data_IF_897124239730
#
_entry.id   IF_897124239730
#
_cell.length_a   1.000
_cell.length_b   1.000
_cell.length_c   1.000
_cell.angle_alpha   90.00
_cell.angle_beta   90.00
_cell.angle_gamma   90.00
#
_symmetry.space_group_name_H-M   'P 1'
#
loop_
_entity.id
_entity.type
_entity.pdbx_description
1 polymer ?
#
# COMPACT_ATOMS: atom_id res chain seq x y z
N UNK A 1 7.04 8.27 -11.76
CA UNK A 1 6.47 8.30 -13.32
C UNK A 1 5.64 8.91 -14.30
N UNK A 2 5.84 10.59 -14.16
CA UNK A 2 4.37 10.72 -14.27
C UNK A 2 3.98 11.22 -15.66
N UNK A 3 5.03 10.72 -16.55
CA UNK A 3 4.99 11.07 -18.38
C UNK A 3 5.51 9.66 -19.02
N UNK A 4 6.23 8.61 -18.47
CA UNK A 4 6.30 7.92 -19.02
C UNK A 4 5.09 6.65 -19.51
N UNK A 5 4.99 6.98 -20.86
CA UNK A 5 3.87 5.49 -20.85
C UNK A 5 4.43 3.93 -21.45
N UNK A 6 4.12 3.28 -19.85
CA UNK A 6 4.78 1.89 -20.37
C UNK A 6 3.66 1.18 -21.19
N UNK A 7 4.63 -0.17 -22.15
CA UNK A 7 3.91 -0.97 -22.94
C UNK A 7 2.59 -1.12 -22.14
N UNK A 8 1.60 -1.35 -22.90
CA UNK A 8 0.25 -2.21 -22.71
C UNK A 8 0.14 -3.68 -22.27
N UNK A 9 -0.49 -4.13 -21.30
CA UNK A 9 -0.20 -5.10 -20.24
C UNK A 9 0.78 -5.18 -19.12
N UNK A 10 1.53 -4.13 -18.95
CA UNK A 10 2.98 -4.03 -18.61
C UNK A 10 2.50 -4.41 -16.80
N UNK A 11 3.28 -5.53 -16.08
CA UNK A 11 3.03 -5.50 -14.47
C UNK A 11 3.15 -4.22 -13.50
N UNK A 12 3.85 -3.46 -13.98
CA UNK A 12 4.70 -2.58 -12.93
C UNK A 12 3.61 -1.72 -12.77
N UNK A 13 2.62 -1.27 -13.91
CA UNK A 13 1.10 -0.39 -13.75
C UNK A 13 0.21 -0.82 -12.48
N UNK A 14 0.55 -2.33 -12.36
CA UNK A 14 -0.88 -3.14 -11.26
C UNK A 14 -0.43 -3.01 -10.55
N UNK A 15 1.13 -2.39 -9.92
CA UNK A 15 1.18 -2.79 -8.45
C UNK A 15 0.88 -1.16 -7.87
N UNK A 16 0.87 -1.19 -6.73
CA UNK A 16 -0.43 -0.13 -6.19
C UNK A 16 0.45 0.97 -5.50
N UNK A 17 1.64 0.64 -5.31
CA UNK A 17 3.32 1.09 -4.28
C UNK A 17 3.79 1.90 -5.97
N UNK A 18 3.35 1.84 -7.34
CA UNK A 18 3.81 2.63 -8.43
C UNK A 18 2.74 3.83 -8.80
N UNK A 19 1.90 3.58 -7.96
CA UNK A 19 0.66 4.66 -8.48
C UNK A 19 0.98 6.12 -7.75
N UNK A 20 0.65 6.98 -8.71
CA UNK A 20 0.66 8.60 -7.86
C UNK A 20 1.22 9.02 -6.49
N UNK A 21 1.78 10.09 -6.07
CA UNK A 21 2.81 9.69 -4.43
C UNK A 21 1.06 10.96 -4.46
N UNK A 22 0.93 11.01 -3.04
CA UNK A 22 -0.16 11.73 -2.05
C UNK A 22 1.07 11.80 -0.89
N UNK A 23 1.29 13.03 -0.96
CA UNK A 23 2.29 13.28 -0.40
C UNK A 23 2.25 14.46 1.19
N UNK A 24 0.30 14.87 1.22
CA UNK A 24 -0.63 14.94 2.20
C UNK A 24 -0.73 14.07 3.10
N UNK A 25 -1.42 12.99 3.10
CA UNK A 25 -1.52 11.71 3.58
C UNK A 25 -0.46 11.09 4.82
N UNK A 26 0.70 10.85 3.54
CA UNK A 26 1.98 10.70 4.05
C UNK A 26 2.43 11.10 5.31
N UNK A 27 2.87 12.56 5.16
CA UNK A 27 3.38 13.10 6.39
C UNK A 27 2.70 14.19 6.95
N UNK A 28 1.31 14.06 6.99
CA UNK A 28 0.18 14.57 7.71
C UNK A 28 0.78 16.22 8.59
N UNK A 29 0.82 16.08 9.60
CA UNK A 29 0.82 17.59 10.39
C UNK A 29 2.17 17.66 10.44
N UNK A 30 3.50 16.88 10.27
CA UNK A 30 5.04 17.21 10.33
C UNK A 30 5.15 17.87 9.28
N UNK A 31 4.50 18.15 8.00
CA UNK A 31 4.77 18.87 6.98
C UNK A 31 4.65 20.50 7.49
N UNK A 32 4.29 20.69 8.68
CA UNK A 32 3.59 21.97 9.64
C UNK A 32 5.19 22.61 9.90
N UNK A 33 6.07 22.34 11.10
CA UNK A 33 7.27 22.54 11.28
C UNK A 33 8.38 22.45 10.01
N UNK A 34 7.92 21.02 9.13
CA UNK A 34 8.94 21.02 8.19
C UNK A 34 9.45 21.89 7.21
N UNK A 35 7.62 22.27 7.06
CA UNK A 35 7.88 23.24 5.52
C UNK A 35 8.35 24.91 6.14
N UNK A 36 8.23 25.62 7.71
CA UNK A 36 8.52 26.38 8.34
C UNK A 36 10.10 26.38 7.88
N UNK A 37 10.79 25.18 8.62
CA UNK A 37 12.18 24.90 8.56
C UNK A 37 13.29 24.81 7.25
N UNK A 38 11.92 24.07 5.76
CA UNK A 38 12.46 24.43 4.62
C UNK A 38 12.34 25.73 4.08
N UNK A 39 11.68 26.30 4.23
CA UNK A 39 11.68 27.82 4.26
C UNK A 39 12.89 28.46 4.86
N UNK A 40 13.19 28.61 5.95
CA UNK A 40 14.35 28.99 6.60
C UNK A 40 15.44 28.29 6.22
N UNK A 41 16.14 27.10 5.84
CA UNK A 41 17.09 26.99 5.48
C UNK A 41 17.14 26.96 3.31
N UNK A 42 15.85 27.45 2.80
CA UNK A 42 16.11 27.99 1.23
C UNK A 42 16.45 29.31 1.36
N UNK A 43 16.49 30.21 2.89
CA UNK A 43 16.53 31.84 2.95
C UNK A 43 18.02 31.94 3.06
N UNK A 44 18.25 30.77 4.57
CA UNK A 44 19.84 31.08 5.06
C UNK A 44 20.90 30.13 4.39
N UNK A 45 20.48 29.40 2.86
CA UNK A 45 21.02 28.41 1.96
C UNK A 45 22.61 28.81 1.80
N UNK A 46 22.88 30.19 1.75
CA UNK A 46 24.29 30.53 2.00
C UNK A 46 25.39 30.56 2.42
N UNK A 47 24.69 30.24 4.38
CA UNK A 47 25.47 30.63 5.37
C UNK A 47 26.85 29.56 5.81
N UNK A 48 26.30 28.25 4.73
CA UNK A 48 27.12 26.81 5.13
C UNK A 48 26.63 26.07 4.11
N UNK A 49 27.44 25.19 3.48
CA UNK A 49 27.31 24.13 2.98
C UNK A 49 26.41 23.06 3.33
N UNK A 50 26.36 22.70 4.89
CA UNK A 50 25.45 22.28 5.16
C UNK A 50 23.98 22.61 5.04
N UNK A 51 23.72 23.53 4.93
CA UNK A 51 22.11 24.14 4.95
C UNK A 51 21.94 24.15 3.21
N UNK A 52 23.10 24.26 2.40
CA UNK A 52 22.63 24.02 0.94
C UNK A 52 22.54 22.55 0.80
N UNK A 53 23.10 21.42 1.58
CA UNK A 53 22.93 20.30 1.15
C UNK A 53 21.41 19.89 1.53
N UNK A 54 21.45 20.20 3.11
CA UNK A 54 20.10 19.71 3.08
C UNK A 54 18.76 20.57 2.36
N UNK A 55 18.87 21.37 2.17
CA UNK A 55 18.09 22.25 1.30
C UNK A 55 17.60 21.83 -0.12
N UNK A 56 18.97 20.88 -0.93
CA UNK A 56 18.75 19.78 -1.96
C UNK A 56 18.36 18.40 -1.75
N UNK A 57 18.91 18.28 -0.91
CA UNK A 57 18.46 16.56 0.05
C UNK A 57 17.02 16.60 -0.10
N UNK A 58 16.47 18.12 0.90
CA UNK A 58 14.65 17.83 1.15
C UNK A 58 13.77 17.90 -0.54
N UNK A 59 14.50 19.17 -1.06
CA UNK A 59 13.86 19.25 -2.37
C UNK A 59 13.94 18.07 -3.37
N UNK A 60 15.13 17.05 -3.53
CA UNK A 60 14.94 16.43 -4.37
C UNK A 60 14.14 14.98 -3.90
N UNK A 61 14.25 14.83 -2.43
CA UNK A 61 13.49 13.47 -2.34
C UNK A 61 11.98 13.95 -1.59
N UNK A 62 11.54 15.43 -1.80
CA UNK A 62 10.24 15.80 -1.42
C UNK A 62 9.38 15.44 -3.35
N UNK A 63 10.28 16.10 -3.96
CA UNK A 63 9.90 15.88 -5.44
C UNK A 63 9.60 14.11 -5.65
N UNK A 64 10.35 13.23 -5.18
CA UNK A 64 10.44 11.74 -5.59
C UNK A 64 9.14 11.47 -4.72
N UNK A 65 8.84 11.59 -3.31
CA UNK A 65 7.96 11.73 -2.70
C UNK A 65 6.32 11.45 -3.06
N UNK A 66 7.04 13.05 -3.66
CA UNK A 66 5.16 13.29 -4.91
C UNK A 66 4.85 12.44 -5.70
N UNK A 67 6.20 12.29 -6.79
CA UNK A 67 5.86 11.65 -7.51
C UNK A 67 5.19 9.96 -7.50
N UNK A 68 6.04 9.57 -6.49
CA UNK A 68 5.82 8.09 -6.39
C UNK A 68 5.00 7.73 -4.70
N UNK A 69 4.19 7.31 -4.66
CA UNK A 69 3.47 6.74 -3.50
C UNK A 69 4.47 5.38 -2.30
N UNK A 70 5.69 4.69 -3.29
CA UNK A 70 6.51 4.37 -1.99
C UNK A 70 7.43 4.98 -1.85
N UNK A 71 8.00 5.97 -2.13
CA UNK A 71 9.54 7.09 -2.00
C UNK A 71 9.05 8.14 -0.18
N UNK A 72 7.71 7.82 0.17
CA UNK A 72 7.92 9.17 0.84
C UNK A 72 8.70 8.66 2.53
N UNK A 73 9.03 7.40 2.57
CA UNK A 73 10.12 7.21 3.48
C UNK A 73 11.63 7.44 3.16
N UNK A 74 11.74 7.78 1.87
CA UNK A 74 13.13 8.22 1.69
C UNK A 74 13.13 10.02 2.12
N UNK A 75 11.89 10.77 1.97
CA UNK A 75 11.79 12.08 2.19
C UNK A 75 11.61 12.39 3.62
N UNK A 76 10.95 11.15 4.36
CA UNK A 76 10.95 11.69 6.07
C UNK A 76 12.14 11.75 7.22
N UNK A 77 13.10 11.24 6.85
CA UNK A 77 14.44 11.88 7.73
C UNK A 77 14.40 13.10 7.29
N UNK A 78 14.51 13.57 6.01
CA UNK A 78 14.90 15.26 5.28
C UNK A 78 13.94 16.03 6.27
N UNK A 79 12.67 15.46 6.40
CA UNK A 79 11.44 16.55 6.89
C UNK A 79 11.66 16.83 8.17
N UNK A 80 12.10 15.43 8.92
CA UNK A 80 12.56 15.31 10.85
C UNK A 80 13.38 16.78 10.76
N UNK A 81 14.54 16.45 9.92
CA UNK A 81 15.54 17.46 9.93
C UNK A 81 15.25 18.78 9.63
N UNK A 82 14.35 18.95 8.48
CA UNK A 82 13.79 21.20 8.47
C UNK A 82 13.00 21.05 9.74
N UNK A 83 12.16 20.33 10.31
CA UNK A 83 11.69 20.42 11.66
C UNK A 83 12.36 20.59 12.69
N UNK A 84 13.21 20.05 13.05
CA UNK A 84 14.15 20.34 13.71
C UNK A 84 14.91 21.49 13.55
N UNK A 85 15.24 21.87 12.67
CA UNK A 85 15.82 22.95 12.26
C UNK A 85 15.05 24.00 12.02
N UNK A 86 14.19 24.32 12.32
CA UNK A 86 12.61 25.37 12.50
C UNK A 86 12.89 25.33 13.72
N UNK A 87 12.98 24.01 14.87
CA UNK A 87 12.77 24.11 16.04
C UNK A 87 14.11 24.92 17.10
N UNK A 88 15.26 24.35 16.36
CA UNK A 88 16.56 24.98 16.53
C UNK A 88 16.21 26.91 16.86
N UNK A 89 15.59 27.29 14.95
CA UNK A 89 15.11 28.46 15.18
C UNK A 89 14.00 28.99 15.75
N UNK A 90 13.48 28.61 16.73
CA UNK A 90 12.15 28.79 17.77
C UNK A 90 12.92 29.21 19.16
N UNK A 91 14.48 28.02 19.24
CA UNK A 91 14.77 28.10 20.24
C UNK A 91 15.51 29.18 20.33
N UNK A 92 16.61 29.33 19.05
CA UNK A 92 17.05 30.73 19.46
C UNK A 92 16.37 32.34 19.26
N UNK A 93 15.16 31.96 18.74
CA UNK A 93 14.17 33.13 19.15
C UNK A 93 13.65 33.57 20.62
N UNK A 94 13.31 31.92 20.94
CA UNK A 94 13.27 32.00 22.53
C UNK A 94 14.22 32.29 23.71
N UNK A 95 15.60 32.70 22.98
CA UNK A 95 16.84 33.01 23.95
C UNK A 95 16.82 34.39 24.70
N UNK A 96 16.38 35.00 24.27
CA UNK A 96 16.31 36.84 24.63
C UNK A 96 15.38 36.66 25.80
N UNK A 97 14.06 36.15 25.63
CA UNK A 97 12.85 36.01 27.20
C UNK A 97 13.52 34.84 27.91
N UNK A 98 14.28 33.82 27.96
CA UNK A 98 14.89 33.05 28.43
C UNK A 98 15.99 33.23 29.84
N UNK A 99 16.92 34.70 29.07
CA UNK A 99 17.75 34.85 29.49
C UNK A 99 17.44 36.19 30.57
N UNK A 100 15.97 37.21 30.12
CA UNK A 100 14.92 38.24 30.86
C UNK A 100 15.18 37.15 32.46
N UNK A 101 14.03 36.26 32.17
CA UNK A 101 13.83 34.99 33.45
C UNK A 101 14.59 34.83 34.33
N UNK A 102 15.96 34.06 33.40
CA UNK A 102 17.07 34.02 34.63
C UNK A 102 17.77 35.36 35.28
N UNK A 103 17.91 36.08 34.80
CA UNK A 103 17.64 37.46 35.20
C UNK A 103 17.61 37.91 36.38
N UNK A 104 16.19 38.02 36.47
CA UNK A 104 15.32 38.09 37.19
C UNK A 104 15.14 37.02 38.05
N UNK A 105 15.05 35.73 37.92
CA UNK A 105 15.53 34.68 39.18
C UNK A 105 16.89 34.68 39.80
N UNK A 106 17.81 35.10 39.79
CA UNK A 106 18.98 35.60 40.11
C UNK A 106 18.98 36.27 40.93
N UNK A 107 18.20 37.41 40.55
CA UNK A 107 18.13 39.03 41.67
C UNK A 107 16.83 38.49 42.86
N UNK A 108 15.89 37.52 42.55
CA UNK A 108 15.43 37.71 43.68
C UNK A 108 15.84 36.01 44.37
N UNK A 109 16.46 35.54 44.13
CA UNK A 109 17.70 34.21 44.63
C UNK A 109 18.10 35.07 45.52
N UNK A 110 18.83 36.16 45.31
CA UNK A 110 19.84 37.26 45.89
C UNK A 110 19.03 37.85 46.78
N UNK A 111 17.40 37.67 47.29
CA UNK A 111 17.05 38.20 48.53
C UNK A 111 16.06 37.62 49.12
N UNK A 112 16.65 35.84 48.80
CA UNK A 112 15.60 35.09 49.57
C UNK A 112 14.17 34.41 49.14
N UNK A 113 14.33 34.82 48.23
CA UNK A 113 13.01 34.73 47.43
C UNK A 113 12.63 34.27 45.93
N UNK A 114 11.94 32.96 45.84
CA UNK A 114 11.76 32.51 44.56
C UNK A 114 10.89 33.15 43.23
N UNK A 115 11.34 33.16 41.90
CA UNK A 115 10.08 33.48 41.15
C UNK A 115 8.87 32.50 40.92
N UNK A 116 7.49 32.97 41.25
CA UNK A 116 6.63 32.34 40.92
C UNK A 116 6.24 31.78 39.23
N UNK A 117 6.07 30.38 39.69
CA UNK A 117 5.96 29.62 37.80
C UNK A 117 5.20 30.59 36.91
N UNK A 118 3.69 31.05 37.62
CA UNK A 118 3.29 31.96 36.58
C UNK A 118 3.85 32.85 36.10
N UNK A 119 4.40 33.39 36.90
CA UNK A 119 4.94 34.72 36.05
C UNK A 119 6.44 34.21 35.51
N UNK A 120 6.70 33.36 35.50
CA UNK A 120 7.68 32.65 34.85
C UNK A 120 6.95 32.26 33.19
N UNK A 121 6.08 31.52 33.24
CA UNK A 121 5.06 31.25 32.40
C UNK A 121 4.38 32.73 31.20
N UNK A 122 3.88 33.63 32.02
CA UNK A 122 3.68 34.75 31.36
C UNK A 122 4.73 35.54 30.73
N UNK A 123 6.31 35.87 31.25
CA UNK A 123 6.93 36.07 30.62
C UNK A 123 7.69 34.99 29.41
N UNK A 124 7.28 33.50 29.41
CA UNK A 124 7.69 32.88 28.20
C UNK A 124 6.45 32.04 27.46
N UNK A 125 4.95 33.25 27.51
CA UNK A 125 3.87 32.92 27.04
C UNK A 125 4.08 32.95 25.54
N UNK A 126 4.78 33.57 24.66
CA UNK A 126 5.33 33.21 23.30
C UNK A 126 5.61 32.55 22.84
N UNK A 127 7.31 32.11 23.47
CA UNK A 127 7.71 31.28 22.85
C UNK A 127 6.79 29.86 23.01
N UNK A 128 6.53 29.15 24.35
CA UNK A 128 5.55 28.35 24.79
C UNK A 128 4.46 27.95 23.56
N UNK A 129 3.74 29.12 23.40
CA UNK A 129 2.70 29.00 22.74
C UNK A 129 3.10 28.36 21.05
N UNK A 130 4.15 29.27 20.31
CA UNK A 130 5.02 28.72 19.33
C UNK A 130 5.24 27.70 19.43
N UNK A 131 6.09 26.77 20.03
CA UNK A 131 6.56 25.50 20.31
C UNK A 131 5.82 24.81 20.39
N UNK A 132 4.37 24.70 21.32
CA UNK A 132 3.65 24.18 21.08
C UNK A 132 2.67 23.91 19.94
N UNK A 133 2.61 25.38 19.13
CA UNK A 133 1.48 25.29 18.42
C UNK A 133 2.45 24.70 16.91
N UNK A 134 3.19 24.62 16.79
CA UNK A 134 3.83 24.47 15.65
C UNK A 134 4.99 23.50 15.66
N UNK A 135 5.69 23.27 16.64
CA UNK A 135 6.31 21.88 16.96
C UNK A 135 5.82 20.09 17.68
N UNK A 136 5.27 20.90 18.77
CA UNK A 136 4.62 19.46 20.09
C UNK A 136 3.86 18.92 19.17
N UNK A 137 2.00 20.10 18.97
CA UNK A 137 1.50 19.85 18.55
C UNK A 137 1.19 18.59 17.40
N UNK A 138 1.27 19.45 15.93
CA UNK A 138 1.79 18.42 15.13
C UNK A 138 2.48 16.98 15.13
N UNK A 139 3.45 17.79 15.70
CA UNK A 139 4.58 16.08 15.53
C UNK A 139 3.62 14.71 16.91
N UNK A 140 3.27 15.56 17.77
CA UNK A 140 2.20 14.64 18.81
C UNK A 140 1.11 14.02 18.07
N UNK A 141 0.34 15.02 16.95
CA UNK A 141 -0.95 14.55 16.38
C UNK A 141 -0.60 13.74 15.11
N UNK A 142 0.37 13.66 14.98
CA UNK A 142 0.89 12.49 13.81
C UNK A 142 0.26 11.06 14.11
N UNK A 143 0.17 10.82 14.91
CA UNK A 143 -0.36 9.62 14.95
C UNK A 143 -2.07 9.18 15.79
N UNK A 144 -2.52 10.64 15.91
CA UNK A 144 -4.48 11.00 16.27
C UNK A 144 -4.90 11.35 15.52
N UNK A 145 -4.60 11.59 14.10
CA UNK A 145 -5.37 11.83 13.45
C UNK A 145 -6.10 10.50 13.17
N UNK A 146 -6.21 8.96 13.35
CA UNK A 146 -6.10 7.98 13.31
C UNK A 146 -8.31 7.56 13.23
N UNK A 147 -8.56 8.37 14.41
CA UNK A 147 -9.73 7.60 14.99
C UNK A 147 -10.95 8.31 14.47
N UNK A 148 -10.65 10.14 13.80
CA UNK A 148 -12.29 10.78 13.75
C UNK A 148 -12.74 10.46 12.20
N UNK A 149 -11.44 10.30 11.10
CA UNK A 149 -11.89 9.84 9.86
C UNK A 149 -12.26 8.57 9.17
N UNK A 150 -12.96 7.67 9.75
CA UNK A 150 -13.43 6.14 9.62
C UNK A 150 -13.02 5.89 8.26
N UNK A 151 -12.40 6.37 7.36
CA UNK A 151 -11.50 5.94 6.24
C UNK A 151 -10.08 6.15 5.56
N UNK A 152 -9.79 6.99 6.57
CA UNK A 152 -8.11 7.04 6.27
C UNK A 152 -6.98 5.96 7.21
N UNK A 153 -6.79 5.27 5.99
CA UNK A 153 -5.76 4.38 6.35
C UNK A 153 -4.36 5.32 6.45
N UNK A 154 -4.19 5.51 7.61
CA UNK A 154 -2.77 5.90 7.87
C UNK A 154 -1.77 4.46 7.85
N UNK A 155 -0.75 4.28 6.73
CA UNK A 155 -0.20 3.05 6.39
C UNK A 155 1.05 2.79 7.74
N UNK A 156 1.19 3.57 8.88
CA UNK A 156 2.52 4.29 9.60
C UNK A 156 1.98 3.37 11.18
N UNK A 157 2.14 2.06 11.16
CA UNK A 157 2.06 1.21 12.91
C UNK A 157 2.76 1.86 13.76
N UNK A 158 2.12 2.00 14.64
CA UNK A 158 2.95 2.00 15.94
C UNK A 158 4.37 1.23 15.74
N UNK A 159 5.38 1.56 16.97
CA UNK A 159 6.55 0.58 16.98
C UNK A 159 6.26 -0.31 17.86
N UNK A 160 4.98 -0.48 18.58
CA UNK A 160 4.56 -1.72 18.93
C UNK A 160 3.53 -2.57 18.32
N UNK A 161 2.94 -1.96 17.20
CA UNK A 161 1.73 -2.36 16.57
C UNK A 161 2.86 -3.18 15.15
N UNK A 162 3.95 -2.64 14.90
CA UNK A 162 4.89 -3.18 13.74
C UNK A 162 5.60 -4.09 14.83
N UNK A 163 6.11 -4.01 15.75
CA UNK A 163 6.24 -5.30 16.36
C UNK A 163 5.43 -6.73 16.64
N UNK A 164 4.31 -6.32 16.83
CA UNK A 164 3.36 -7.71 17.06
C UNK A 164 2.56 -7.88 15.92
N UNK A 165 2.95 -7.02 14.21
CA UNK A 165 2.53 -7.10 13.16
C UNK A 165 2.19 -8.82 12.80
N UNK A 166 0.72 -9.75 13.34
CA UNK A 166 1.04 -10.61 12.00
C UNK A 166 1.85 -10.88 10.80
N UNK A 167 1.71 -11.90 10.55
CA UNK A 167 2.14 -11.85 9.19
C UNK A 167 1.60 -11.76 8.32
N UNK A 168 -0.11 -11.49 8.59
CA UNK A 168 -1.04 -10.91 7.19
C UNK A 168 -1.62 -12.18 6.74
N UNK A 169 -1.31 -13.41 7.48
CA UNK A 169 -2.74 -14.09 7.02
C UNK A 169 -3.69 -14.16 7.98
N UNK A 170 -4.70 -14.37 6.63
CA UNK A 170 -6.12 -14.10 7.28
C UNK A 170 -6.13 -15.65 7.47
N UNK A 171 -6.97 -16.59 8.58
CA UNK A 171 -7.16 -17.72 9.28
C UNK A 171 -7.76 -18.74 7.45
N UNK A 172 -8.29 -17.91 6.49
CA UNK A 172 -8.35 -19.15 5.53
C UNK A 172 -7.45 -19.67 4.34
N UNK A 173 -6.38 -18.73 4.64
CA UNK A 173 -5.26 -18.45 3.93
C UNK A 173 -3.85 -19.32 4.78
N UNK A 174 -3.90 -19.59 5.97
CA UNK A 174 -3.66 -20.17 7.04
C UNK A 174 -3.96 -21.55 6.38
N UNK A 175 -5.24 -21.97 6.75
CA UNK A 175 -5.72 -22.98 6.06
C UNK A 175 -5.17 -23.80 5.09
N UNK A 176 -5.27 -22.94 3.93
CA UNK A 176 -5.17 -23.43 2.77
C UNK A 176 -3.82 -23.60 2.62
N UNK A 177 -2.74 -22.98 3.08
CA UNK A 177 -1.41 -23.66 3.00
C UNK A 177 -0.79 -24.48 3.94
N UNK A 178 -1.14 -24.56 4.97
CA UNK A 178 -1.20 -26.14 5.95
C UNK A 178 -1.90 -26.83 5.04
N UNK A 179 -3.05 -27.48 4.10
CA UNK A 179 -3.61 -28.37 3.41
C UNK A 179 -2.85 -28.53 2.32
N UNK A 180 -2.11 -27.40 1.86
CA UNK A 180 -0.86 -27.57 0.59
C UNK A 180 0.24 -28.54 0.99
N UNK A 181 0.97 -27.94 2.72
CA UNK A 181 1.79 -28.52 3.24
C UNK A 181 1.51 -30.19 3.52
N UNK A 182 0.49 -30.33 3.71
CA UNK A 182 0.22 -31.71 4.83
C UNK A 182 0.06 -32.63 3.55
N UNK A 183 -1.04 -32.35 2.93
CA UNK A 183 -1.91 -33.14 1.36
C UNK A 183 -1.03 -33.49 0.26
N UNK A 184 -0.25 -32.58 -0.39
CA UNK A 184 1.00 -32.83 -1.30
C UNK A 184 1.96 -32.91 -1.23
N UNK A 185 2.95 -33.46 -2.11
CA UNK A 185 4.47 -34.04 -2.31
C UNK A 185 4.90 -32.84 -2.06
N UNK A 186 6.32 -32.96 -1.94
CA UNK A 186 7.33 -31.47 -1.83
C UNK A 186 7.86 -30.74 -3.13
N UNK A 187 7.26 -31.61 -4.44
CA UNK A 187 7.99 -31.36 -5.74
C UNK A 187 6.99 -31.05 -6.65
N UNK A 188 5.87 -31.30 -5.91
CA UNK A 188 4.43 -30.73 -6.72
C UNK A 188 4.48 -29.33 -6.87
N UNK A 189 4.11 -28.51 -7.98
CA UNK A 189 3.92 -27.84 -8.39
C UNK A 189 2.43 -26.82 -8.23
N UNK A 190 2.46 -25.34 -7.45
CA UNK A 190 1.16 -24.53 -7.60
C UNK A 190 1.09 -23.24 -8.45
N UNK A 191 0.32 -23.25 -9.57
CA UNK A 191 -0.24 -21.97 -9.91
C UNK A 191 -0.72 -21.18 -9.00
N UNK A 192 -0.42 -19.90 -8.69
CA UNK A 192 -0.97 -18.52 -7.90
C UNK A 192 -0.92 -17.47 -8.68
N UNK A 193 -1.93 -16.63 -8.66
CA UNK A 193 -1.56 -15.13 -8.89
C UNK A 193 0.11 -14.83 -8.35
N UNK A 194 0.67 -13.86 -8.61
CA UNK A 194 2.07 -13.71 -8.25
C UNK A 194 2.42 -12.92 -6.49
N UNK A 195 1.29 -12.36 -6.16
CA UNK A 195 1.81 -11.43 -5.17
C UNK A 195 1.78 -12.56 -3.67
N UNK A 196 0.80 -14.03 -4.11
CA UNK A 196 0.98 -14.94 -2.96
C UNK A 196 2.25 -15.76 -3.35
N UNK A 197 2.87 -16.18 -4.33
CA UNK A 197 4.31 -16.58 -4.90
C UNK A 197 4.94 -16.84 -2.89
N UNK A 198 5.55 -15.91 -2.63
CA UNK A 198 6.21 -16.27 -1.42
C UNK A 198 5.48 -16.55 -0.39
N UNK A 199 4.03 -16.07 -0.23
CA UNK A 199 3.03 -16.76 0.87
C UNK A 199 3.14 -18.80 0.40
N UNK A 200 3.05 -19.26 -0.77
CA UNK A 200 3.46 -20.77 -0.94
C UNK A 200 4.34 -20.94 -0.68
N UNK A 201 5.31 -20.41 -1.06
CA UNK A 201 6.79 -21.12 -1.06
C UNK A 201 7.45 -21.00 0.73
N UNK A 202 6.83 -20.05 1.63
CA UNK A 202 7.50 -20.07 2.86
C UNK A 202 6.48 -20.84 4.07
N UNK A 203 4.76 -20.54 3.18
CA UNK A 203 3.86 -21.09 4.45
C UNK A 203 3.50 -22.26 3.97
N UNK A 204 4.12 -23.03 2.66
CA UNK A 204 3.52 -24.33 2.33
C UNK A 204 4.47 -25.09 1.79
N UNK A 205 5.70 -24.87 1.77
CA UNK A 205 6.73 -25.37 1.22
C UNK A 205 6.71 -25.32 -0.32
N UNK A 206 5.81 -24.77 -1.35
CA UNK A 206 5.55 -25.59 -2.40
C UNK A 206 6.51 -24.33 -3.55
N UNK A 207 6.53 -25.52 -4.81
CA UNK A 207 7.49 -24.66 -5.36
C UNK A 207 6.44 -23.68 -6.68
N UNK A 208 6.39 -21.91 -7.00
CA UNK A 208 5.40 -21.46 -7.51
C UNK A 208 6.41 -20.94 -8.65
N UNK A 209 5.27 -20.71 -9.81
CA UNK A 209 5.43 -20.25 -10.99
C UNK A 209 6.01 -18.93 -11.22
N UNK A 210 5.48 -18.10 -10.18
CA UNK A 210 5.42 -16.56 -10.32
C UNK A 210 5.99 -16.27 -8.61
N UNK A 211 6.27 -14.90 -8.24
CA UNK A 211 6.87 -14.56 -7.14
C UNK A 211 6.42 -13.16 -6.93
N UNK A 212 6.31 -12.33 -5.77
CA UNK A 212 6.31 -10.64 -5.52
C UNK A 212 7.57 -9.99 -5.86
N UNK A 213 8.93 -10.53 -6.61
CA UNK A 213 9.97 -10.34 -7.37
C UNK A 213 9.62 -9.66 -8.46
N UNK A 214 8.63 -10.50 -9.51
CA UNK A 214 8.13 -10.61 -10.52
C UNK A 214 8.92 -10.24 -11.95
N UNK A 215 10.50 -10.66 -11.92
CA UNK A 215 11.69 -10.27 -12.50
C UNK A 215 10.81 -10.82 -13.99
N UNK A 216 10.03 -11.66 -14.27
CA UNK A 216 9.83 -12.76 -15.29
C UNK A 216 8.26 -12.43 -15.59
N UNK A 217 8.00 -11.09 -16.17
CA UNK A 217 6.94 -10.42 -16.47
C UNK A 217 5.70 -11.42 -17.21
N UNK A 218 6.97 -11.63 -18.58
CA UNK A 218 6.55 -12.74 -19.29
C UNK A 218 5.26 -14.13 -18.99
N UNK A 219 6.80 -14.44 -17.86
CA UNK A 219 5.43 -15.77 -17.39
C UNK A 219 4.48 -15.32 -16.71
N UNK A 220 3.87 -14.17 -15.84
CA UNK A 220 3.29 -13.56 -15.27
C UNK A 220 2.20 -13.23 -16.20
N UNK A 221 2.48 -13.14 -17.42
CA UNK A 221 1.56 -12.29 -18.29
C UNK A 221 0.95 -13.80 -18.65
N UNK A 222 1.39 -14.73 -18.88
CA UNK A 222 0.88 -16.53 -19.20
C UNK A 222 0.45 -16.90 -18.58
N UNK A 223 0.15 -16.87 -17.11
CA UNK A 223 -0.39 -17.02 -16.05
C UNK A 223 -2.04 -16.13 -15.84
N UNK A 224 -1.84 -14.70 -16.34
CA UNK A 224 -2.84 -13.52 -16.48
C UNK A 224 -3.77 -13.99 -17.62
N UNK A 225 -3.07 -14.76 -18.36
CA UNK A 225 -3.99 -15.26 -20.29
C UNK A 225 -4.78 -16.51 -19.46
N UNK A 226 -4.12 -17.20 -18.95
CA UNK A 226 -4.50 -18.33 -18.19
C UNK A 226 -5.97 -18.21 -17.50
N UNK A 227 -6.59 -17.13 -16.43
CA UNK A 227 -6.80 -16.69 -15.61
C UNK A 227 -8.16 -15.98 -16.51
N UNK A 228 -7.70 -15.50 -17.36
CA UNK A 228 -8.69 -14.95 -18.35
C UNK A 228 -9.21 -15.39 -19.47
N UNK A 229 -8.74 -16.63 -20.06
CA UNK A 229 -8.94 -17.57 -21.04
C UNK A 229 -9.64 -18.40 -20.16
N UNK A 230 -10.63 -19.35 -21.59
CA UNK A 230 -10.87 -20.88 -21.21
C UNK A 230 -10.17 -21.49 -20.24
N UNK A 231 -10.91 -22.43 -19.67
CA UNK A 231 -10.35 -23.37 -19.37
C UNK A 231 -9.29 -24.19 -19.93
N UNK A 232 -9.52 -24.75 -21.14
CA UNK A 232 -8.44 -24.82 -22.12
C UNK A 232 -7.12 -24.42 -21.91
N UNK A 233 -7.31 -23.15 -21.64
CA UNK A 233 -5.30 -22.49 -22.06
C UNK A 233 -4.86 -22.27 -20.56
N UNK A 234 -5.72 -22.03 -19.38
CA UNK A 234 -5.07 -22.94 -17.45
C UNK A 234 -4.42 -24.05 -17.69
N UNK A 235 -5.20 -25.11 -18.73
CA UNK A 235 -5.11 -26.50 -18.52
C UNK A 235 -3.63 -26.86 -19.45
N UNK A 236 -3.21 -25.73 -20.93
CA UNK A 236 -2.03 -25.35 -20.90
C UNK A 236 -1.03 -25.16 -20.68
N UNK A 237 -0.96 -23.82 -20.03
CA UNK A 237 -0.26 -23.85 -18.96
C UNK A 237 -0.03 -24.50 -17.74
N UNK A 238 -0.89 -25.73 -16.97
CA UNK A 238 -0.51 -26.12 -15.95
C UNK A 238 0.24 -27.05 -16.66
N UNK A 239 -0.45 -27.81 -17.71
CA UNK A 239 0.77 -28.51 -18.63
C UNK A 239 2.36 -28.27 -18.57
N UNK A 240 2.10 -27.53 -19.32
CA UNK A 240 3.40 -27.07 -19.48
C UNK A 240 4.55 -26.84 -18.33
N UNK A 241 4.30 -26.50 -17.63
CA UNK A 241 4.56 -25.92 -16.50
C UNK A 241 4.70 -27.09 -15.29
N UNK A 242 4.04 -28.44 -15.69
CA UNK A 242 3.90 -29.89 -14.31
C UNK A 242 3.33 -29.12 -13.36
N UNK A 243 2.32 -28.37 -13.78
CA UNK A 243 1.78 -27.96 -11.74
C UNK A 243 0.35 -28.74 -11.96
N UNK A 244 0.54 -29.10 -10.84
CA UNK A 244 -0.27 -30.16 -10.00
C UNK A 244 -1.76 -29.34 -9.75
N UNK A 245 -1.50 -28.28 -9.00
CA UNK A 245 -2.22 -27.14 -8.68
C UNK A 245 -2.58 -25.82 -9.05
N UNK A 246 -3.74 -25.35 -8.68
CA UNK A 246 -4.39 -24.13 -8.83
C UNK A 246 -4.41 -23.19 -7.70
N UNK A 247 -3.78 -22.36 -7.28
CA UNK A 247 -4.57 -21.48 -6.04
C UNK A 247 -5.32 -20.35 -6.35
N UNK A 248 -6.08 -20.26 -6.14
CA UNK A 248 -7.47 -18.48 -6.04
C UNK A 248 -7.40 -18.04 -4.44
N UNK A 249 -6.97 -16.41 -4.46
CA UNK A 249 -8.43 -15.71 -3.77
C UNK A 249 -9.20 -15.24 -4.13
N UNK A 250 -10.46 -16.20 -3.22
CA UNK A 250 -11.64 -15.82 -4.58
C UNK A 250 -12.34 -14.39 -4.12
N UNK A 251 -11.94 -14.19 -3.34
CA UNK A 251 -12.64 -12.46 -2.56
C UNK A 251 -11.80 -11.01 -3.44
N UNK A 252 -10.56 -11.79 -2.86
CA UNK A 252 -9.43 -10.72 -3.67
C UNK A 252 -9.64 -10.54 -5.14
N UNK A 253 -9.25 -11.70 -5.58
CA UNK A 253 -9.41 -11.49 -7.48
C UNK A 253 -10.49 -11.13 -7.69
N UNK A 254 -11.97 -11.86 -7.23
CA UNK A 254 -13.16 -11.87 -8.62
C UNK A 254 -13.87 -10.51 -7.87
N UNK A 255 -13.25 -9.76 -6.63
CA UNK A 255 -13.86 -8.81 -5.53
C UNK A 255 -14.93 -8.57 -5.19
N UNK A 256 -15.92 -9.78 -5.08
CA UNK A 256 -16.72 -10.46 -4.81
C UNK A 256 -18.26 -10.43 -5.96
N UNK A 257 -17.54 -10.34 -6.83
CA UNK A 257 -18.37 -10.16 -8.13
C UNK A 257 -19.07 -8.79 -8.76
N UNK A 258 -18.18 -7.66 -7.85
CA UNK A 258 -18.92 -6.92 -8.11
C UNK A 258 -17.91 -5.61 -9.13
N UNK A 259 -17.54 -6.45 -9.94
CA UNK A 259 -16.30 -5.14 -10.50
C UNK A 259 -15.25 -4.79 -10.08
N UNK A 260 -15.05 -5.09 -8.75
CA UNK A 260 -13.70 -4.82 -7.64
C UNK A 260 -12.51 -5.76 -8.08
N UNK A 261 -11.72 -6.01 -7.09
CA UNK A 261 -10.86 -6.96 -6.79
C UNK A 261 -9.35 -6.99 -8.20
N UNK A 262 -8.55 -7.66 -7.52
CA UNK A 262 -7.36 -8.11 -8.53
C UNK A 262 -7.66 -8.36 -10.14
N UNK A 263 -8.49 -8.93 -10.51
CA UNK A 263 -9.06 -9.50 -11.85
C UNK A 263 -8.90 -8.28 -12.50
N UNK A 264 -8.70 -7.13 -12.72
CA UNK A 264 -8.23 -6.02 -13.46
C UNK A 264 -7.28 -5.48 -13.48
N UNK A 265 -6.15 -6.10 -12.62
CA UNK A 265 -4.60 -6.31 -12.93
C UNK A 265 -4.68 -7.44 -13.48
N UNK A 266 -5.02 -8.58 -13.43
CA UNK A 266 -4.93 -9.55 -14.36
C UNK A 266 -5.02 -9.78 -15.76
N UNK A 267 -6.54 -9.49 -16.12
CA UNK A 267 -7.41 -8.73 -17.38
C UNK A 267 -6.18 -7.66 -18.16
N UNK A 268 -5.60 -6.77 -16.95
CA UNK A 268 -5.06 -6.18 -18.09
C UNK A 268 -3.57 -6.39 -18.70
N UNK A 269 -3.02 -6.96 -17.74
CA UNK A 269 -1.56 -8.16 -18.05
C UNK A 269 -1.94 -8.98 -18.70
N UNK A 270 -3.37 -9.72 -18.92
CA UNK A 270 -3.55 -10.39 -20.19
C UNK A 270 -3.58 -9.65 -21.26
N UNK A 271 -3.73 -8.90 -21.31
CA UNK A 271 -4.02 -8.04 -22.43
C UNK A 271 -5.61 -8.00 -23.06
N UNK A 272 -6.26 -8.17 -22.24
CA UNK A 272 -7.89 -7.90 -22.34
C UNK A 272 -8.04 -6.36 -22.49
N UNK A 273 -7.66 -5.58 -22.20
CA UNK A 273 -8.09 -4.20 -22.33
C UNK A 273 -6.84 -3.47 -22.97
N UNK A 274 -7.88 -2.25 -23.87
CA UNK A 274 -6.89 -1.73 -24.72
C UNK A 274 -6.81 -0.32 -24.53
N UNK A 275 -6.84 0.23 -23.28
CA UNK A 275 -7.02 1.29 -22.15
C UNK A 275 -6.32 0.68 -21.34
N UNK A 276 -5.56 1.71 -20.40
CA UNK A 276 -5.25 1.18 -19.02
C UNK A 276 -6.37 1.90 -18.34
N UNK A 277 -6.78 1.09 -16.91
CA UNK A 277 -7.53 1.06 -16.09
C UNK A 277 -6.24 2.29 -14.55
N UNK A 278 -4.79 1.94 -15.09
CA UNK A 278 -4.47 2.78 -14.19
C UNK A 278 -4.20 4.57 -14.17
N UNK A 279 -4.08 4.70 -15.59
CA UNK A 279 -3.83 6.12 -16.22
C UNK A 279 -5.23 6.77 -16.22
N UNK A 280 -4.92 8.05 -15.63
CA UNK A 280 -5.79 9.00 -15.76
C UNK A 280 -6.38 9.62 -16.96
N UNK A 281 -5.85 9.82 -17.91
CA UNK A 281 -6.12 9.98 -19.69
C UNK A 281 -7.34 8.92 -20.54
N UNK A 282 -6.75 7.89 -19.77
CA UNK A 282 -7.28 6.41 -20.46
C UNK A 282 -8.33 5.63 -19.65
N UNK A 283 -8.19 6.28 -18.27
CA UNK A 283 -9.34 5.06 -17.04
C UNK A 283 -10.83 5.37 -17.70
N UNK A 284 -11.54 6.95 -18.35
CA UNK A 284 -12.61 7.06 -18.79
C UNK A 284 -13.04 6.38 -19.85
N UNK A 285 -12.18 6.12 -20.69
CA UNK A 285 -12.39 5.32 -22.06
C UNK A 285 -12.02 3.43 -21.74
N UNK A 286 -11.42 3.48 -20.74
CA UNK A 286 -11.27 1.58 -19.76
C UNK A 286 -12.66 1.75 -19.52
N UNK A 287 -13.79 2.47 -18.39
CA UNK A 287 -14.87 2.60 -17.87
C UNK A 287 -16.07 2.29 -18.96
N UNK A 288 -15.60 2.85 -20.34
CA UNK A 288 -17.22 2.73 -20.97
C UNK A 288 -16.81 2.13 -22.43
N UNK A 289 -15.60 1.41 -22.56
CA UNK A 289 -15.25 0.70 -23.65
C UNK A 289 -14.88 -1.29 -23.34
N UNK A 290 -13.70 -1.48 -22.46
CA UNK A 290 -13.28 -2.77 -22.10
C UNK A 290 -14.06 -2.95 -20.62
N UNK A 291 -14.50 -1.98 -20.07
CA UNK A 291 -15.08 -2.60 -18.62
C UNK A 291 -16.43 -3.17 -18.74
N UNK A 292 -17.09 -2.73 -20.12
CA UNK A 292 -18.33 -3.17 -20.22
C UNK A 292 -18.45 -5.09 -21.08
N UNK A 293 -17.39 -5.12 -21.67
CA UNK A 293 -17.08 -6.17 -22.13
C UNK A 293 -17.49 -7.57 -21.05
N UNK A 294 -16.88 -7.12 -19.94
CA UNK A 294 -16.82 -7.98 -18.43
C UNK A 294 -18.09 -7.87 -17.40
N UNK A 295 -18.37 -6.36 -17.50
CA UNK A 295 -19.59 -5.94 -16.39
C UNK A 295 -19.92 -5.44 -17.06
N UNK A 296 -21.28 -5.36 -16.69
CA UNK A 296 -22.55 -4.09 -17.07
C UNK A 296 -23.12 -3.40 -15.07
N UNK A 297 -23.29 -1.94 -15.25
CA UNK A 297 -24.02 -1.69 -14.25
C UNK A 297 -25.37 -1.35 -14.63
N UNK A 298 -25.62 -2.12 -13.49
CA UNK A 298 -27.52 -2.38 -13.15
C UNK A 298 -28.19 -1.17 -12.45
N UNK A 299 -28.81 -0.29 -12.76
CA UNK A 299 -29.30 1.08 -12.31
C UNK A 299 -30.55 0.26 -11.36
N UNK A 300 -31.08 -0.39 -11.12
CA UNK A 300 -32.19 -0.73 -10.48
C UNK A 300 -31.24 -1.80 -9.15
N UNK A 301 -30.27 -2.31 -9.14
CA UNK A 301 -29.28 -2.87 -7.65
C UNK A 301 -28.41 -2.36 -7.10
N UNK A 302 -28.36 -0.91 -8.18
CA UNK A 302 -27.31 -0.18 -7.86
C UNK A 302 -26.02 -1.23 -8.24
N UNK A 303 -25.62 -2.31 -8.59
CA UNK A 303 -24.36 -3.26 -8.90
C UNK A 303 -23.61 -3.62 -10.02
N UNK A 304 -22.53 -3.83 -10.35
CA UNK A 304 -22.15 -4.05 -11.54
C UNK A 304 -22.35 -5.75 -11.30
N UNK A 305 -22.50 -6.20 -12.70
CA UNK A 305 -23.36 -7.54 -12.83
C UNK A 305 -22.21 -8.05 -13.55
N UNK A 306 -21.80 -9.36 -13.80
CA UNK A 306 -20.38 -10.10 -14.42
C UNK A 306 -21.62 -10.54 -15.92
N UNK A 307 -20.92 -9.90 -17.35
CA UNK A 307 -21.17 -11.08 -18.52
C UNK A 307 -21.53 -12.66 -18.21
N UNK A 308 -21.71 -12.78 -19.72
CA UNK A 308 -21.17 -14.00 -20.15
C UNK A 308 -19.81 -14.49 -20.21
N UNK A 309 -19.25 -13.20 -21.13
CA UNK A 309 -18.21 -13.27 -21.21
C UNK A 309 -17.20 -13.45 -19.77
N UNK A 310 -17.42 -12.63 -19.06
CA UNK A 310 -16.76 -12.79 -17.76
C UNK A 310 -16.93 -13.81 -16.74
N UNK A 311 -18.19 -15.00 -16.88
CA UNK A 311 -18.33 -15.44 -15.89
C UNK A 311 -17.78 -16.93 -16.84
N UNK A 312 -17.61 -16.74 -17.95
CA UNK A 312 -16.62 -17.90 -19.01
C UNK A 312 -14.99 -17.84 -18.99
N UNK A 313 -14.61 -17.30 -18.07
CA UNK A 313 -13.38 -17.08 -17.95
C UNK A 313 -12.35 -18.02 -16.64
N UNK A 314 -11.68 -18.51 -16.90
CA UNK A 314 -11.36 -19.69 -15.80
C UNK A 314 -11.35 -19.25 -14.68
N UNK A 315 -11.15 -18.20 -14.04
CA UNK A 315 -11.20 -17.16 -13.24
C UNK A 315 -11.68 -16.98 -12.38
N UNK A 316 -13.22 -16.47 -12.76
CA UNK A 316 -14.70 -16.85 -12.53
C UNK A 316 -15.43 -17.84 -12.29
N UNK A 317 -15.36 -18.80 -13.31
CA UNK A 317 -15.42 -20.60 -12.97
C UNK A 317 -14.82 -20.74 -12.04
N UNK A 318 -13.55 -20.63 -11.52
CA UNK A 318 -12.82 -21.61 -10.41
C UNK A 318 -13.67 -20.37 -9.07
N UNK A 319 -14.19 -19.22 -8.98
CA UNK A 319 -14.37 -18.45 -7.90
C UNK A 319 -16.06 -18.61 -7.97
N UNK A 320 -16.59 -19.19 -9.11
CA UNK A 320 -18.12 -19.81 -8.85
C UNK A 320 -17.98 -21.45 -8.17
N UNK A 321 -17.36 -22.14 -8.19
CA UNK A 321 -17.10 -23.53 -7.96
C UNK A 321 -16.71 -23.80 -6.91
N UNK A 322 -15.71 -22.65 -6.16
CA UNK A 322 -15.69 -22.81 -4.86
C UNK A 322 -16.73 -22.34 -3.88
N UNK A 323 -18.00 -21.74 -4.91
CA UNK A 323 -19.16 -21.02 -3.85
C UNK A 323 -20.23 -21.97 -4.04
N UNK A 324 -19.89 -23.85 -5.11
CA UNK A 324 -20.89 -24.34 -4.90
C UNK A 324 -21.70 -24.52 -6.43
N UNK A 325 -21.19 -23.14 -7.33
CA UNK A 325 -21.81 -22.75 -8.28
C UNK A 325 -20.80 -23.46 -9.51
N UNK A 326 -21.86 -23.84 -10.75
CA UNK A 326 -20.97 -24.20 -11.98
C UNK A 326 -19.83 -25.40 -11.68
N UNK A 327 -19.57 -25.80 -13.20
CA UNK A 327 -18.54 -27.06 -12.69
C UNK A 327 -17.21 -26.79 -13.81
N UNK A 328 -16.47 -27.18 -13.21
CA UNK A 328 -15.08 -27.32 -14.32
C UNK A 328 -14.57 -28.23 -14.81
N UNK A 329 -14.24 -28.49 -15.70
CA UNK A 329 -13.84 -29.50 -16.57
C UNK A 329 -12.61 -30.16 -16.45
N UNK A 330 -11.46 -29.58 -16.06
CA UNK A 330 -10.63 -29.94 -16.64
C UNK A 330 -9.41 -29.87 -15.05
N UNK A 331 -10.41 -29.36 -14.21
CA UNK A 331 -9.97 -29.06 -12.67
C UNK A 331 -11.28 -29.25 -11.47
N UNK A 332 -10.41 -29.92 -10.43
CA UNK A 332 -11.12 -30.60 -9.74
C UNK A 332 -10.61 -29.90 -8.07
N UNK A 333 -12.00 -28.93 -7.12
CA UNK A 333 -11.91 -28.26 -6.19
C UNK A 333 -11.94 -29.17 -4.68
N UNK A 334 -9.96 -29.31 -4.23
CA UNK A 334 -9.55 -30.40 -3.54
C UNK A 334 -9.87 -30.10 -2.06
N UNK A 335 -9.76 -28.31 -2.38
CA UNK A 335 -9.85 -28.06 -0.91
C UNK A 335 -10.50 -26.56 -0.93
N UNK A 336 -11.10 -25.73 0.30
CA UNK A 336 -11.73 -24.58 0.72
C UNK A 336 -11.12 -23.93 1.89
N UNK A 337 -9.72 -23.09 1.67
CA UNK A 337 -9.72 -22.17 3.36
C UNK A 337 -10.82 -21.23 3.47
N UNK A 338 -11.23 -21.08 4.24
CA UNK A 338 -12.38 -20.37 5.30
C UNK A 338 -11.81 -19.02 6.25
N UNK A 339 -12.51 -18.21 5.92
CA UNK A 339 -12.06 -17.11 6.71
C UNK A 339 -13.39 -16.48 7.74
N UNK A 340 -13.49 -17.19 8.50
CA UNK A 340 -14.90 -16.52 9.41
C UNK A 340 -15.89 -16.85 8.34
N UNK A 341 -16.00 -18.66 8.37
CA UNK A 341 -16.76 -18.88 7.90
C UNK A 341 -17.24 -19.12 6.42
N UNK A 342 -16.93 -18.07 5.67
CA UNK A 342 -16.51 -17.57 4.04
C UNK A 342 -15.63 -18.08 3.67
N UNK A 343 -15.96 -18.77 2.48
CA UNK A 343 -14.55 -19.34 1.30
C UNK A 343 -13.58 -18.09 0.89
N UNK A 344 -12.55 -18.17 1.53
CA UNK A 344 -11.41 -17.00 0.89
C UNK A 344 -10.74 -17.76 -0.26
N UNK A 345 -9.85 -18.85 -0.06
CA UNK A 345 -9.22 -19.58 -0.76
C UNK A 345 -9.81 -20.77 -1.05
N UNK A 346 -9.51 -21.24 -3.21
CA UNK A 346 -9.81 -22.79 -3.42
C UNK A 346 -8.46 -22.73 -3.77
N UNK A 347 -8.45 -24.37 -4.02
CA UNK A 347 -7.67 -25.27 -4.42
C UNK A 347 -7.52 -26.18 -5.27
N UNK A 348 -7.44 -25.79 -6.41
CA UNK A 348 -7.96 -27.24 -7.41
C UNK A 348 -6.85 -27.68 -7.42
N UNK A 349 -7.19 -29.24 -7.77
CA UNK A 349 -6.42 -30.03 -8.64
C UNK A 349 -6.33 -30.09 -9.71
N UNK A 350 -5.19 -30.23 -10.93
CA UNK A 350 -5.71 -30.79 -11.97
C UNK A 350 -5.92 -32.13 -11.87
N UNK A 351 -7.22 -32.24 -13.38
CA UNK A 351 -7.23 -33.61 -13.52
C UNK A 351 -6.68 -34.41 -14.58
N UNK A 352 -6.01 -35.61 -14.11
CA UNK A 352 -5.17 -36.88 -15.23
C UNK A 352 -4.07 -36.01 -14.85
N UNK A 353 -3.69 -35.55 -13.98
CA UNK A 353 -2.20 -35.26 -13.88
C UNK A 353 -1.48 -35.42 -12.92
#
# INVERSE_FOLDING_TARGET
>A
FPSVKLPQGNVVETVAEHGAGESFESFTTLLIPASLGLFFLIIERWRGDEELMLTLMTLISLYFAVSIVRLPPLAAPFLALCAGYFTQRLLMFSEPYIKKVRALERSKERRGASLPLKRKIYMLRVPIILILILVILPVSLQGHIREYGGSFYSYALSYEEAMNYPLGFSEGWIDALNWLKNNTKPDEIAISWWDYGYWMQFGSGKVTIADGLTINSSQIALIAKGFMGPEERMLDLASRMNASYVVVDVPAEVGNFQGGGKWIAIAWIAGEFQHSPYRSDESSKWLTQDLRKFFYYDSMSGRYIPTDYALNTTLYKMALASIGFGKMNYFELVHLGKNQGYVEVAIFKVKGG
#
